data_IF_518483004864
#
_entry.id   IF_518483004864
#
_cell.length_a   1.000
_cell.length_b   1.000
_cell.length_c   1.000
_cell.angle_alpha   90.00
_cell.angle_beta   90.00
_cell.angle_gamma   90.00
#
_symmetry.space_group_name_H-M   'P 1'
#
loop_
_entity.id
_entity.type
_entity.pdbx_description
1 polymer ?
#
# COMPACT_ATOMS: atom_id res chain seq x y z
N UNK A 1 -11.71 -2.01 -6.23
CA UNK A 1 -11.41 -1.49 -5.09
C UNK A 1 -10.27 -0.62 -5.08
N UNK A 2 -10.41 0.59 -4.16
CA UNK A 2 -9.34 1.83 -4.04
C UNK A 2 -8.95 1.63 -2.88
N UNK A 3 -7.43 1.95 -2.89
CA UNK A 3 -7.35 2.03 -1.45
C UNK A 3 -6.48 3.73 -1.60
N UNK A 4 -6.79 5.21 -0.93
CA UNK A 4 -6.23 5.66 -0.81
C UNK A 4 -5.18 6.17 0.21
N UNK A 5 -3.86 6.61 0.00
CA UNK A 5 -2.61 7.13 0.70
C UNK A 5 -2.56 8.36 0.85
N UNK A 6 -1.73 9.11 1.32
CA UNK A 6 -1.09 10.62 1.38
C UNK A 6 0.30 10.10 1.93
N UNK A 7 1.28 10.42 0.44
CA UNK A 7 2.86 10.55 0.57
C UNK A 7 3.06 12.11 0.19
N UNK A 8 4.07 12.41 1.03
CA UNK A 8 4.89 13.65 0.77
C UNK A 8 3.55 15.09 0.63
N UNK A 9 2.72 14.88 1.42
CA UNK A 9 1.24 15.97 1.06
C UNK A 9 0.93 15.80 0.11
N UNK A 10 0.93 14.86 -0.95
CA UNK A 10 0.29 14.40 -1.89
C UNK A 10 -0.65 13.28 -1.53
N UNK A 11 -1.55 13.27 -2.44
CA UNK A 11 -2.92 11.97 -2.16
C UNK A 11 -2.59 11.00 -3.76
N UNK A 12 -2.31 9.68 -3.20
CA UNK A 12 -2.46 8.43 -4.08
C UNK A 12 -3.70 7.89 -3.83
N UNK A 13 -3.97 7.00 -4.92
CA UNK A 13 -5.15 5.98 -4.79
C UNK A 13 -4.50 4.40 -5.78
N UNK A 14 -4.39 3.55 -4.47
CA UNK A 14 -4.00 2.47 -5.23
C UNK A 14 -5.35 1.43 -5.36
N UNK A 15 -5.94 0.94 -7.32
CA UNK A 15 -6.33 0.47 -7.60
C UNK A 15 -5.86 -1.16 -7.11
N UNK A 16 -6.81 -2.10 -6.32
CA UNK A 16 -6.86 -3.91 -6.48
C UNK A 16 -8.03 -4.45 -7.62
N UNK A 17 -6.92 -4.96 -8.61
CA UNK A 17 -7.47 -5.63 -9.64
C UNK A 17 -7.30 -7.18 -9.36
N UNK A 18 -8.28 -7.64 -9.79
CA UNK A 18 -8.36 -9.05 -10.00
C UNK A 18 -8.14 -9.67 -11.05
N UNK A 19 -6.82 -10.58 -11.05
CA UNK A 19 -6.36 -10.97 -11.67
C UNK A 19 -6.57 -12.62 -12.27
N UNK A 20 -7.76 -12.74 -13.16
CA UNK A 20 -9.05 -14.14 -13.39
C UNK A 20 -7.82 -15.12 -13.86
N UNK A 21 -6.55 -14.55 -14.20
CA UNK A 21 -5.96 -16.38 -14.77
C UNK A 21 -5.36 -16.63 -13.65
N UNK A 22 -4.65 -15.86 -12.82
CA UNK A 22 -4.18 -16.23 -11.73
C UNK A 22 -4.93 -16.39 -10.17
N UNK A 23 -6.16 -15.79 -9.93
CA UNK A 23 -6.83 -15.35 -9.05
C UNK A 23 -5.86 -14.63 -7.88
N UNK A 24 -4.51 -13.94 -8.40
CA UNK A 24 -3.87 -13.42 -7.69
C UNK A 24 -4.79 -11.64 -7.88
N UNK A 25 -4.14 -10.60 -6.60
CA UNK A 25 -4.82 -9.43 -7.14
C UNK A 25 -3.74 -9.05 -8.08
N UNK A 26 -3.86 -7.89 -8.58
CA UNK A 26 -2.71 -7.42 -9.63
C UNK A 26 -3.23 -5.50 -9.00
N UNK A 27 -1.96 -5.19 -8.83
CA UNK A 27 -1.89 -3.66 -8.40
C UNK A 27 -1.66 -2.78 -9.35
N UNK A 28 -2.14 -1.66 -9.13
CA UNK A 28 -1.89 -0.03 -9.87
C UNK A 28 -1.63 1.12 -8.76
N UNK A 29 -1.19 2.18 -9.58
CA UNK A 29 -1.10 3.08 -8.51
C UNK A 29 -1.54 4.61 -9.26
N UNK A 30 -2.43 5.22 -8.83
CA UNK A 30 -3.51 6.58 -9.31
C UNK A 30 -2.72 7.60 -8.62
N UNK A 31 -1.95 8.66 -9.86
CA UNK A 31 -1.64 10.24 -9.39
C UNK A 31 -2.19 11.03 -10.36
N UNK A 32 -2.69 11.91 -9.88
CA UNK A 32 -3.27 12.96 -10.53
C UNK A 32 -3.63 12.91 -12.32
N UNK A 33 -4.61 11.43 -12.05
CA UNK A 33 -5.32 11.34 -12.88
C UNK A 33 -4.40 10.03 -14.00
N UNK A 34 -2.97 9.96 -13.85
CA UNK A 34 -2.29 9.14 -14.16
C UNK A 34 -2.06 7.78 -13.50
N UNK A 35 -2.38 6.72 -14.09
CA UNK A 35 -1.86 5.54 -14.04
C UNK A 35 -0.46 4.74 -13.80
N UNK A 36 0.13 3.91 -13.42
CA UNK A 36 1.25 3.29 -13.39
C UNK A 36 0.73 1.80 -13.97
N UNK A 37 1.80 0.88 -14.61
CA UNK A 37 2.10 -0.47 -15.36
C UNK A 37 1.39 -1.19 -14.01
N UNK A 38 0.64 -2.37 -14.33
CA UNK A 38 -0.14 -3.32 -13.60
C UNK A 38 1.67 -4.10 -12.84
N UNK A 39 1.26 -3.95 -11.23
CA UNK A 39 2.86 -4.66 -10.32
C UNK A 39 1.78 -5.87 -9.60
N UNK A 40 2.60 -6.64 -9.37
CA UNK A 40 2.10 -7.67 -8.36
C UNK A 40 2.44 -7.62 -7.19
N UNK A 41 3.25 -6.23 -6.78
CA UNK A 41 3.07 -5.92 -5.17
C UNK A 41 3.04 -4.59 -5.35
N UNK A 42 2.38 -3.65 -4.24
CA UNK A 42 1.76 -3.26 -3.70
C UNK A 42 2.76 -1.71 -3.74
N UNK A 43 3.65 -2.00 -3.09
CA UNK A 43 5.29 -1.43 -2.80
C UNK A 43 6.00 -0.78 -4.45
N UNK A 44 5.80 -2.14 -4.91
CA UNK A 44 6.44 -1.85 -6.41
C UNK A 44 5.96 -0.76 -7.18
N UNK A 45 4.56 -0.75 -7.08
CA UNK A 45 3.35 -0.03 -8.03
C UNK A 45 3.46 1.81 -6.80
N UNK A 46 3.91 1.37 -6.27
CA UNK A 46 3.58 3.13 -5.46
C UNK A 46 5.08 3.49 -5.68
N UNK A 47 6.10 2.77 -5.34
CA UNK A 47 7.61 3.79 -5.44
C UNK A 47 8.33 4.05 -6.54
N UNK A 48 7.33 2.77 -7.85
CA UNK A 48 7.77 3.13 -9.02
C UNK A 48 6.80 4.81 -9.71
N UNK A 49 5.87 5.02 -9.14
CA UNK A 49 5.32 5.87 -9.29
C UNK A 49 5.61 7.38 -8.46
N UNK A 50 5.84 7.11 -7.24
CA UNK A 50 6.78 8.28 -6.41
C UNK A 50 7.73 8.45 -6.78
N UNK A 51 8.64 7.46 -7.54
CA UNK A 51 9.83 7.72 -8.06
C UNK A 51 9.61 9.19 -9.58
N UNK A 52 8.94 8.41 -10.24
CA UNK A 52 8.81 9.17 -11.58
C UNK A 52 8.20 10.51 -11.38
N UNK A 53 7.13 10.52 -9.56
CA UNK A 53 6.89 12.28 -9.76
C UNK A 53 7.89 12.93 -9.01
N UNK A 54 8.65 12.76 -8.07
CA UNK A 54 9.92 13.12 -7.39
C UNK A 54 11.32 12.87 -7.44
N UNK A 55 11.37 12.29 -8.60
CA UNK A 55 12.92 11.84 -9.15
C UNK A 55 13.72 11.09 -7.73
N UNK A 56 13.10 10.93 -6.94
CA UNK A 56 13.80 10.75 -5.80
C UNK A 56 13.86 9.14 -5.76
N UNK A 57 14.96 8.61 -4.73
CA UNK A 57 15.48 7.61 -4.62
C UNK A 57 14.81 6.77 -3.47
N UNK A 58 13.70 7.52 -2.68
CA UNK A 58 13.20 7.21 -1.23
C UNK A 58 12.26 5.82 -1.54
N UNK A 59 12.21 5.16 -1.00
CA UNK A 59 11.62 3.67 -0.79
C UNK A 59 10.49 3.50 0.23
N UNK A 60 9.32 3.01 -0.18
CA UNK A 60 8.18 3.06 1.49
C UNK A 60 7.79 1.74 1.20
N UNK A 61 7.44 1.19 1.95
CA UNK A 61 7.01 0.38 3.12
C UNK A 61 5.59 -0.13 2.91
N UNK A 62 5.26 -1.39 1.72
CA UNK A 62 3.76 -1.16 1.61
C UNK A 62 3.27 -1.47 2.25
N UNK A 63 3.44 -1.46 3.69
CA UNK A 63 2.70 -1.33 5.11
C UNK A 63 2.05 -0.40 5.41
N UNK A 64 2.76 0.73 5.08
CA UNK A 64 2.97 2.60 5.14
C UNK A 64 1.21 2.95 4.48
N UNK A 65 1.31 2.00 3.16
CA UNK A 65 0.23 2.51 2.34
C UNK A 65 -1.10 1.85 2.40
N UNK A 66 -0.59 0.55 3.10
CA UNK A 66 -2.65 -0.30 3.30
C UNK A 66 -2.69 0.06 4.56
N UNK A 67 -2.29 1.59 5.48
CA UNK A 67 -3.11 2.00 6.44
C UNK A 67 -2.82 0.89 8.10
N UNK A 68 -1.62 -0.08 7.90
CA UNK A 68 -1.36 -0.45 8.91
C UNK A 68 -1.02 0.10 9.92
N UNK A 69 -0.77 0.82 9.77
CA UNK A 69 -0.75 2.07 11.00
C UNK A 69 -1.71 2.37 11.25
N UNK A 70 -2.56 2.45 11.08
CA UNK A 70 -4.52 2.89 11.38
C UNK A 70 -4.59 2.01 12.44
N UNK A 71 -5.20 2.81 13.54
CA UNK A 71 -5.49 1.28 14.91
C UNK A 71 -6.75 0.92 14.56
N UNK A 72 -7.81 1.42 13.65
CA UNK A 72 -9.11 1.06 13.43
C UNK A 72 -8.87 -0.88 12.43
N UNK A 73 -8.00 -0.09 11.28
CA UNK A 73 -7.41 -1.40 10.68
C UNK A 73 -6.63 -2.12 11.13
N UNK A 74 -5.71 -2.16 12.18
CA UNK A 74 -5.13 -3.17 12.94
C UNK A 74 -5.54 -3.73 13.88
N UNK A 75 -6.97 -3.39 14.79
CA UNK A 75 -8.03 -3.78 15.58
C UNK A 75 -9.11 -4.87 14.73
N UNK A 76 -9.31 -4.60 13.50
CA UNK A 76 -10.41 -5.25 12.70
C UNK A 76 -9.01 -6.56 11.96
N UNK A 77 -7.98 -6.30 11.56
CA UNK A 77 -7.68 -7.22 11.39
C UNK A 77 -6.53 -8.11 12.35
N UNK A 78 -6.97 -7.54 13.91
CA UNK A 78 -6.45 -8.36 14.98
C UNK A 78 -7.74 -9.15 15.77
N UNK A 79 -9.18 -8.90 14.98
CA UNK A 79 -10.11 -9.23 15.74
C UNK A 79 -10.28 -10.68 16.11
N UNK A 80 -9.88 -11.59 14.58
CA UNK A 80 -9.89 -12.91 14.82
C UNK A 80 -8.40 -13.74 15.46
N UNK A 81 -7.26 -12.70 15.29
CA UNK A 81 -6.30 -13.21 16.15
C UNK A 81 -5.94 -13.59 17.37
N UNK A 82 -5.87 -15.33 17.36
CA UNK A 82 -6.05 -15.67 18.81
C UNK A 82 -4.67 -15.30 19.47
N UNK A 83 -3.52 -15.17 18.89
CA UNK A 83 -2.14 -14.62 19.29
C UNK A 83 -1.55 -13.59 18.63
N UNK A 84 -1.47 -11.97 19.26
CA UNK A 84 -1.18 -11.12 19.49
C UNK A 84 0.63 -11.36 19.26
N UNK A 85 1.16 -11.15 18.38
CA UNK A 85 2.35 -11.22 18.13
C UNK A 85 3.18 -9.89 19.31
N UNK A 86 4.18 -10.14 20.16
CA UNK A 86 4.75 -9.55 21.04
C UNK A 86 5.12 -7.99 20.71
N UNK A 87 4.50 -7.18 21.11
CA UNK A 87 5.09 -6.02 20.99
C UNK A 87 6.41 -5.56 22.29
N UNK A 88 7.15 -5.70 21.27
CA UNK A 88 8.81 -5.26 22.38
C UNK A 88 9.27 -3.82 22.21
N UNK A 89 8.46 -2.96 22.93
CA UNK A 89 9.08 -1.65 23.12
C UNK A 89 10.42 -1.87 23.57
N UNK A 90 11.65 -1.16 22.68
CA UNK A 90 13.39 -1.20 23.18
C UNK A 90 13.20 0.07 23.74
N UNK A 91 13.68 0.52 24.47
CA UNK A 91 13.81 2.50 25.02
C UNK A 91 15.34 2.67 24.75
#
# INVERSE_FOLDING_TARGET
>A
MFINCCLNNKNFAIAVLNNKKTNKPNFRCLYDGKDSENQQMVSATVNNTYKQIFNNKTEYSAIIFMGFDNEIIIHELLSDVLFIPIFIRID
#
